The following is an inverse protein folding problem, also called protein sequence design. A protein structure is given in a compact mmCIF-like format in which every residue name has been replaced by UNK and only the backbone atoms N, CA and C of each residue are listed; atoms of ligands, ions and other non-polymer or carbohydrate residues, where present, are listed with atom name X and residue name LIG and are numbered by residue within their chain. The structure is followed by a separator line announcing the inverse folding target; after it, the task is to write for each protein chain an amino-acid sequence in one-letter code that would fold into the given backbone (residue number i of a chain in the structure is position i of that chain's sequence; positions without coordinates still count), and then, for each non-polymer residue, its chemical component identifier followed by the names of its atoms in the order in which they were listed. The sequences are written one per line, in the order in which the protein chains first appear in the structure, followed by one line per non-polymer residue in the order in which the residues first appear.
data_IF_855190894540
#
_entry.id   IF_855190894540
#
_cell.length_a   1.000
_cell.length_b   1.000
_cell.length_c   1.000
_cell.angle_alpha   90.00
_cell.angle_beta   90.00
_cell.angle_gamma   90.00
#
_symmetry.space_group_name_H-M   'P 1'
#
loop_
_entity.id
_entity.type
_entity.pdbx_description
1 polymer ?
#
# COMPACT_ATOMS: atom_id res chain seq x y z
N UNK A 1 -22.97 -21.67 18.40
CA UNK A 1 -22.07 -22.14 19.44
C UNK A 1 -21.05 -21.25 19.19
N UNK A 2 -19.96 -20.57 18.85
CA UNK A 2 -18.96 -19.98 18.35
C UNK A 2 -19.48 -18.64 18.93
N UNK A 3 -20.36 -18.02 18.62
CA UNK A 3 -21.30 -16.52 18.65
C UNK A 3 -21.03 -16.73 21.00
N UNK A 4 -20.96 -17.93 21.79
CA UNK A 4 -21.44 -17.44 22.93
C UNK A 4 -20.20 -17.52 23.95
N UNK A 5 -19.07 -17.61 22.82
CA UNK A 5 -17.71 -18.13 23.57
C UNK A 5 -16.82 -16.50 23.38
N UNK A 6 -16.88 -16.15 22.15
CA UNK A 6 -16.33 -15.02 21.51
C UNK A 6 -17.19 -13.70 21.60
N UNK A 7 -16.89 -12.56 22.13
CA UNK A 7 -17.85 -11.31 21.88
C UNK A 7 -17.44 -10.63 20.37
N UNK A 8 -18.25 -9.96 20.27
CA UNK A 8 -18.46 -9.36 18.30
C UNK A 8 -17.04 -8.80 17.84
N UNK A 9 -15.78 -8.39 19.06
CA UNK A 9 -14.73 -7.82 18.49
C UNK A 9 -14.28 -9.35 18.36
N UNK A 10 -13.44 -10.00 18.96
CA UNK A 10 -13.17 -11.05 18.56
C UNK A 10 -13.19 -11.88 17.47
N UNK A 11 -14.55 -12.28 17.02
CA UNK A 11 -15.23 -12.38 15.67
C UNK A 11 -14.96 -11.52 14.41
N UNK A 12 -14.55 -10.57 14.79
CA UNK A 12 -13.93 -9.23 13.11
C UNK A 12 -12.63 -10.23 13.41
N UNK A 13 -11.87 -10.46 14.27
CA UNK A 13 -10.34 -11.05 14.08
C UNK A 13 -10.17 -12.45 13.48
N UNK A 14 -11.13 -13.41 13.44
CA UNK A 14 -11.77 -14.57 13.26
C UNK A 14 -11.93 -14.15 11.37
N UNK A 15 -12.80 -13.14 11.05
CA UNK A 15 -13.25 -12.72 9.62
C UNK A 15 -12.29 -11.97 8.95
N UNK A 16 -11.14 -11.77 9.67
CA UNK A 16 -10.14 -11.10 9.17
C UNK A 16 -8.80 -11.64 8.92
N UNK A 17 -8.58 -12.83 9.42
CA UNK A 17 -7.78 -13.59 9.06
C UNK A 17 -7.61 -14.38 7.83
N UNK A 18 -8.45 -14.94 7.25
CA UNK A 18 -8.47 -15.59 5.98
C UNK A 18 -7.95 -14.68 4.96
N UNK A 19 -8.46 -13.17 5.05
CA UNK A 19 -8.11 -12.08 3.84
C UNK A 19 -6.26 -11.87 4.11
N UNK A 20 -6.33 -11.73 5.46
CA UNK A 20 -4.67 -11.35 6.01
C UNK A 20 -3.42 -12.27 5.65
N UNK A 21 -4.21 -14.08 5.31
CA UNK A 21 -3.49 -15.04 5.40
C UNK A 21 -3.21 -15.27 4.02
N UNK A 22 -4.46 -14.71 2.86
CA UNK A 22 -4.43 -14.77 1.10
C UNK A 22 -3.41 -13.93 0.94
N UNK A 23 -3.52 -12.80 1.43
CA UNK A 23 -2.69 -11.87 1.37
C UNK A 23 -1.28 -11.69 1.47
N UNK A 24 -1.24 -12.40 2.47
CA UNK A 24 0.58 -12.69 2.86
C UNK A 24 0.84 -13.76 2.20
N UNK A 25 -0.02 -14.34 1.79
CA UNK A 25 0.81 -15.40 1.05
C UNK A 25 1.08 -14.95 -0.93
N UNK A 26 -0.01 -15.07 -0.92
CA UNK A 26 -0.02 -13.43 -2.59
C UNK A 26 1.37 -12.88 -2.32
N UNK A 27 1.31 -12.25 -1.72
CA UNK A 27 2.17 -11.07 -2.13
C UNK A 27 3.81 -11.44 -1.59
N UNK A 28 4.10 -12.77 -0.63
CA UNK A 28 5.32 -13.54 -0.67
C UNK A 28 5.92 -14.08 -2.34
N UNK A 29 4.27 -14.74 -2.27
CA UNK A 29 4.80 -15.42 -3.65
C UNK A 29 5.31 -14.96 -4.52
N UNK A 30 4.05 -13.75 -4.90
CA UNK A 30 4.78 -12.48 -6.02
C UNK A 30 6.17 -11.90 -5.82
N UNK A 31 6.94 -11.90 -4.48
CA UNK A 31 8.27 -11.61 -4.04
C UNK A 31 8.96 -12.73 -4.83
N UNK A 32 8.91 -14.15 -4.24
CA UNK A 32 9.65 -14.88 -4.80
C UNK A 32 9.68 -15.13 -6.30
N UNK A 33 8.49 -15.21 -6.70
CA UNK A 33 8.35 -15.34 -7.97
C UNK A 33 9.00 -13.99 -9.04
N UNK A 34 8.92 -12.98 -8.83
CA UNK A 34 9.44 -12.06 -9.16
C UNK A 34 11.52 -11.89 -9.05
N UNK A 35 11.47 -12.22 -7.93
CA UNK A 35 13.27 -12.61 -7.60
C UNK A 35 13.84 -13.62 -8.35
N UNK A 36 12.97 -14.66 -8.77
CA UNK A 36 13.72 -15.77 -9.29
C UNK A 36 13.19 -15.90 -10.93
N UNK A 37 12.74 -15.45 -11.86
CA UNK A 37 12.60 -15.64 -13.02
C UNK A 37 13.27 -14.13 -13.67
N UNK A 38 14.21 -14.83 -14.58
CA UNK A 38 14.93 -13.79 -15.31
C UNK A 38 14.03 -12.65 -16.16
N UNK A 39 13.18 -13.12 -16.71
CA UNK A 39 11.87 -12.20 -17.24
C UNK A 39 11.80 -10.99 -16.49
N UNK A 40 12.02 -10.42 -15.49
CA UNK A 40 11.48 -9.70 -14.47
C UNK A 40 12.71 -8.60 -14.15
N UNK A 41 13.99 -9.54 -14.26
CA UNK A 41 15.07 -8.53 -14.27
C UNK A 41 15.13 -7.13 -15.11
N UNK A 42 14.50 -5.99 -14.43
CA UNK A 42 14.07 -4.83 -15.50
C UNK A 42 13.51 -4.46 -14.62
N UNK A 43 13.50 -3.01 -14.87
CA UNK A 43 12.93 -2.00 -13.54
C UNK A 43 11.60 -2.09 -13.26
N UNK A 44 10.97 -2.43 -13.88
CA UNK A 44 8.96 -2.80 -13.56
C UNK A 44 9.64 -4.19 -12.71
N UNK A 45 10.17 -5.08 -12.55
CA UNK A 45 10.13 -6.08 -11.79
C UNK A 45 10.55 -6.11 -10.79
N UNK A 46 11.90 -4.79 -10.60
CA UNK A 46 12.47 -4.43 -9.39
C UNK A 46 11.51 -3.62 -8.34
N UNK A 47 10.89 -2.68 -9.18
CA UNK A 47 9.99 -2.01 -8.44
C UNK A 47 8.54 -3.08 -8.04
N UNK A 48 7.88 -3.37 -8.56
CA UNK A 48 6.87 -4.32 -8.15
C UNK A 48 7.36 -5.38 -7.18
N UNK A 49 8.49 -6.23 -7.07
CA UNK A 49 8.80 -6.70 -6.00
C UNK A 49 8.75 -6.11 -4.78
N UNK A 50 9.25 -4.69 -5.12
CA UNK A 50 9.62 -4.18 -3.75
C UNK A 50 7.95 -3.48 -3.18
N UNK A 51 6.58 -3.19 -4.23
CA UNK A 51 5.72 -3.01 -3.67
C UNK A 51 5.21 -4.52 -2.87
N UNK A 52 5.17 -5.54 -3.71
CA UNK A 52 4.53 -6.84 -3.41
C UNK A 52 5.43 -7.09 -1.79
N UNK A 53 6.77 -6.62 -1.51
CA UNK A 53 7.47 -6.70 -0.09
C UNK A 53 6.49 -6.18 1.05
N UNK A 54 6.36 -4.91 0.56
CA UNK A 54 6.04 -3.88 1.45
C UNK A 54 4.23 -4.24 1.69
N UNK A 55 3.74 -4.83 0.82
CA UNK A 55 2.04 -5.72 0.72
C UNK A 55 2.01 -6.71 1.74
N UNK A 56 3.23 -8.09 1.75
CA UNK A 56 3.73 -9.10 2.21
C UNK A 56 3.85 -8.65 3.63
N UNK A 57 4.45 -7.71 4.10
CA UNK A 57 4.67 -7.70 5.30
C UNK A 57 3.48 -6.67 6.41
N UNK A 58 2.55 -6.21 5.35
CA UNK A 58 1.31 -5.05 5.96
C UNK A 58 0.19 -6.50 6.42
N UNK A 59 -0.01 -7.62 5.35
CA UNK A 59 -0.80 -8.64 5.34
C UNK A 59 0.04 -9.62 6.16
N UNK A 60 1.17 -9.75 6.52
CA UNK A 60 1.79 -10.64 7.75
C UNK A 60 1.53 -10.23 9.18
N UNK A 61 1.99 -8.82 8.99
CA UNK A 61 1.40 -8.11 10.54
C UNK A 61 0.19 -7.99 11.00
N UNK A 62 -0.84 -8.07 10.26
CA UNK A 62 -2.23 -8.41 10.04
C UNK A 62 -2.41 -9.82 10.78
N UNK A 63 -1.73 -10.57 9.81
CA UNK A 63 -1.76 -12.28 10.36
C UNK A 63 -1.33 -12.52 11.93
N UNK A 64 -0.13 -12.16 12.40
CA UNK A 64 0.40 -12.28 13.18
C UNK A 64 0.84 -11.95 14.33
N UNK A 65 0.12 -10.53 13.70
CA UNK A 65 0.00 -9.75 15.63
C UNK A 65 -1.49 -9.24 15.72
N UNK A 66 -2.06 -8.32 14.68
CA UNK A 66 -3.25 -8.49 15.05
C UNK A 66 -4.36 -9.38 15.24
N UNK A 67 -4.57 -10.56 14.28
CA UNK A 67 -5.46 -11.38 14.50
C UNK A 67 -5.65 -11.76 15.48
N UNK A 68 -4.29 -12.44 16.00
CA UNK A 68 -4.08 -13.07 17.26
C UNK A 68 -4.55 -12.64 18.68
N UNK A 69 -4.05 -10.70 18.68
CA UNK A 69 -4.11 -10.20 19.41
C UNK A 69 -5.89 -9.72 19.88
N UNK A 70 -6.40 -9.43 18.56
CA UNK A 70 -8.17 -9.49 18.52
C UNK A 70 -9.21 -10.51 19.00
N UNK A 71 -8.63 -11.85 18.46
CA UNK A 71 -8.79 -13.15 19.09
C UNK A 71 -8.63 -13.52 20.19
N UNK A 72 -7.44 -13.38 20.68
CA UNK A 72 -7.29 -14.01 22.39
C UNK A 72 -7.53 -12.83 22.97
N UNK A 73 -8.25 -11.82 22.83
CA UNK A 73 -8.05 -10.23 23.77
C UNK A 73 -7.30 -9.99 24.50
N UNK A 74 -5.87 -10.13 23.89
CA UNK A 74 -4.73 -9.58 24.81
C UNK A 74 -4.71 -8.65 24.99
N UNK A 75 -4.50 -7.97 26.66
CA UNK A 75 -3.99 -6.98 27.32
C UNK A 75 -2.67 -6.19 26.74
N UNK A 76 -1.49 -7.66 26.89
CA UNK A 76 -0.46 -7.16 26.58
C UNK A 76 -0.29 -7.34 25.07
N UNK A 77 -0.83 -7.77 24.29
CA UNK A 77 -0.57 -7.23 22.67
C UNK A 77 -1.02 -5.90 22.55
N UNK A 78 -2.30 -5.62 23.28
CA UNK A 78 -3.17 -4.62 23.30
C UNK A 78 -1.86 -3.00 23.75
N UNK A 79 -1.50 -2.83 24.63
CA UNK A 79 -0.65 -2.21 25.22
C UNK A 79 0.62 -2.07 24.36
N UNK A 80 1.27 -2.45 23.54
CA UNK A 80 2.27 -2.85 22.48
C UNK A 80 1.45 -2.55 21.11
N UNK A 81 0.44 -2.00 21.04
CA UNK A 81 -0.16 -2.08 19.65
C UNK A 81 0.29 -0.79 18.82
N UNK A 82 0.61 0.35 19.56
CA UNK A 82 1.75 1.34 18.78
C UNK A 82 2.81 0.94 18.28
N UNK A 83 3.47 -0.54 18.14
CA UNK A 83 4.63 -0.83 16.84
C UNK A 83 4.19 -1.81 16.19
N UNK A 84 2.79 -2.13 16.33
CA UNK A 84 2.30 -3.01 15.00
C UNK A 84 1.48 -1.96 14.09
N UNK A 85 0.95 -0.73 14.51
CA UNK A 85 0.88 0.39 13.74
C UNK A 85 1.59 1.09 13.16
N UNK A 86 2.97 1.03 13.78
CA UNK A 86 4.28 1.46 13.32
C UNK A 86 4.47 1.06 11.61
N UNK A 87 4.38 -0.30 11.76
CA UNK A 87 4.73 -1.75 10.95
C UNK A 87 4.37 -1.40 9.89
N UNK A 88 2.19 -1.16 9.99
CA UNK A 88 1.67 -1.25 9.26
C UNK A 88 1.54 -0.07 8.57
N UNK A 89 1.65 1.40 8.77
CA UNK A 89 2.00 2.81 8.60
C UNK A 89 3.02 2.85 7.65
N UNK A 90 4.15 2.27 8.13
CA UNK A 90 5.38 2.43 7.31
C UNK A 90 5.16 1.26 5.63
N UNK A 91 4.74 0.28 5.56
CA UNK A 91 4.39 -0.87 4.82
C UNK A 91 3.43 0.13 3.99
N UNK A 92 2.63 0.22 4.43
CA UNK A 92 1.28 1.33 3.72
C UNK A 92 2.06 2.32 2.70
N UNK A 93 2.69 3.05 2.97
CA UNK A 93 3.33 4.44 2.91
C UNK A 93 4.45 3.98 1.79
N UNK A 94 5.41 2.74 2.08
CA UNK A 94 6.08 2.42 1.05
C UNK A 94 5.22 1.66 -0.04
N UNK A 95 4.13 0.80 -0.22
CA UNK A 95 3.42 0.66 -1.04
C UNK A 95 3.23 1.71 -1.48
N UNK A 96 2.54 2.59 -1.20
CA UNK A 96 1.86 3.37 -2.02
C UNK A 96 3.19 4.42 -2.81
N UNK A 97 3.78 4.73 -2.05
CA UNK A 97 5.24 5.33 -2.82
C UNK A 97 5.89 4.55 -4.11
N UNK A 98 5.86 3.37 -4.03
CA UNK A 98 6.39 2.23 -4.95
C UNK A 98 5.39 2.34 -5.71
N UNK A 99 4.42 2.02 -5.51
CA UNK A 99 2.96 2.09 -6.88
C UNK A 99 3.28 3.31 -7.27
N UNK A 100 3.12 4.25 -7.04
CA UNK A 100 3.51 6.08 -7.65
C UNK A 100 4.46 6.03 -8.96
N UNK A 101 6.12 5.57 -8.43
CA UNK A 101 6.88 5.10 -9.50
C UNK A 101 6.45 4.47 -10.36
N UNK A 102 5.59 3.07 -9.94
CA UNK A 102 5.93 1.72 -11.02
C UNK A 102 5.15 2.80 -12.01
N UNK A 103 3.57 3.44 -11.69
CA UNK A 103 2.70 4.35 -12.73
C UNK A 103 4.24 5.40 -13.53
N UNK A 104 5.04 6.32 -12.66
CA UNK A 104 5.65 6.81 -13.41
C UNK A 104 6.93 6.13 -13.99
N UNK A 105 6.97 4.47 -13.86
CA UNK A 105 8.14 4.18 -15.05
C UNK A 105 7.20 3.87 -16.32
N UNK A 106 5.89 3.25 -15.87
CA UNK A 106 5.16 2.44 -17.46
C UNK A 106 4.90 4.15 -18.16
N UNK A 107 4.27 4.98 -17.69
CA UNK A 107 3.86 6.38 -18.49
C UNK A 107 5.05 7.40 -18.77
N UNK A 108 6.85 6.96 -18.09
CA UNK A 108 8.25 7.71 -19.52
C UNK A 108 8.52 6.70 -20.34
N UNK A 109 7.69 5.01 -19.96
CA UNK A 109 8.47 3.92 -21.11
C UNK A 109 7.20 4.09 -22.17
N UNK A 110 5.52 4.88 -22.21
CA UNK A 110 5.04 5.03 -23.02
C UNK A 110 5.47 6.74 -24.27
N UNK A 111 5.72 7.57 -23.43
CA UNK A 111 5.46 8.63 -23.94
C UNK A 111 6.92 9.01 -23.49
N UNK A 112 8.46 9.20 -23.46
CA UNK A 112 9.55 9.54 -23.56
C UNK A 112 10.14 8.41 -23.06
N UNK A 113 10.70 7.13 -24.10
CA UNK A 113 11.24 6.42 -24.29
C UNK A 113 12.49 6.48 -24.18
N UNK A 114 12.99 7.50 -24.56
CA UNK A 114 14.60 8.36 -24.62
C UNK A 114 15.38 8.52 -22.92
N UNK A 115 14.10 9.56 -22.06
CA UNK A 115 14.54 8.98 -20.70
C UNK A 115 14.17 8.28 -19.67
N UNK A 116 12.88 7.60 -19.90
CA UNK A 116 12.91 6.19 -19.96
C UNK A 116 13.82 5.28 -19.54
N UNK A 117 15.31 5.28 -20.51
CA UNK A 117 16.37 4.46 -20.36
C UNK A 117 17.09 4.69 -20.10
N UNK A 118 17.09 6.35 -19.58
CA UNK A 118 18.14 6.44 -18.38
C UNK A 118 17.62 7.05 -16.70
N UNK A 119 16.52 7.48 -16.91
CA UNK A 119 15.90 7.37 -15.52
C UNK A 119 15.80 5.96 -14.72
N UNK A 120 15.38 4.90 -15.40
CA UNK A 120 15.07 3.31 -15.37
C UNK A 120 16.13 2.87 -15.67
N UNK A 121 17.21 2.90 -15.27
CA UNK A 121 17.97 1.73 -15.72
C UNK A 121 18.24 0.48 -14.49
N UNK A 122 18.47 -0.29 -14.65
CA UNK A 122 18.91 -1.42 -13.74
C UNK A 122 19.45 -0.71 -12.48
N UNK A 123 20.34 -0.01 -12.35
CA UNK A 123 21.09 0.94 -11.13
C UNK A 123 20.50 1.80 -10.46
N UNK A 124 19.73 3.02 -11.61
CA UNK A 124 18.78 3.78 -11.44
C UNK A 124 17.62 3.10 -10.37
N UNK A 125 17.19 2.07 -10.70
CA UNK A 125 16.00 1.72 -10.41
C UNK A 125 16.18 0.98 -9.03
N UNK A 126 17.57 0.69 -9.02
CA UNK A 126 17.79 0.26 -7.69
C UNK A 126 17.87 1.17 -6.03
N UNK A 127 18.44 2.67 -7.02
CA UNK A 127 18.56 3.49 -6.29
C UNK A 127 17.31 3.99 -5.84
N UNK A 128 16.61 4.15 -6.52
CA UNK A 128 15.50 4.69 -6.13
C UNK A 128 14.42 4.49 -5.66
N UNK A 129 14.60 2.52 -5.57
CA UNK A 129 13.87 2.07 -4.69
C UNK A 129 14.41 2.21 -3.10
N UNK A 130 15.44 2.46 -3.19
CA UNK A 130 16.47 2.41 -1.25
C UNK A 130 16.33 3.85 -1.22
N UNK A 131 16.56 5.00 -2.41
CA UNK A 131 15.94 6.39 -1.64
C UNK A 131 14.17 6.01 -0.87
N UNK A 132 13.48 5.63 -2.02
CA UNK A 132 11.84 5.46 -1.23
C UNK A 132 11.75 4.80 0.10
N UNK A 133 12.56 3.85 0.50
CA UNK A 133 12.65 3.25 1.31
C UNK A 133 13.01 3.92 2.78
N UNK A 134 14.43 5.09 2.85
CA UNK A 134 15.12 5.40 3.50
C UNK A 134 14.02 6.77 3.81
N UNK A 135 13.47 7.61 3.16
CA UNK A 135 12.95 8.58 2.86
C UNK A 135 11.10 8.30 3.63
N UNK A 136 10.99 6.71 3.16
CA UNK A 136 9.63 6.55 3.67
C UNK A 136 10.10 6.15 5.20
N UNK A 137 11.21 5.52 5.56
CA UNK A 137 11.30 5.16 6.87
C UNK A 137 11.60 6.34 8.16
N UNK A 138 12.47 6.97 7.15
CA UNK A 138 12.79 8.63 7.94
C UNK A 138 11.44 9.09 8.10
N UNK A 139 10.70 9.43 7.62
CA UNK A 139 9.04 10.21 7.68
C UNK A 139 8.72 9.04 8.74
N UNK A 140 8.34 7.73 8.93
CA UNK A 140 7.53 7.01 9.55
C UNK A 140 8.07 7.29 10.96
N UNK A 141 9.26 7.18 11.20
CA UNK A 141 10.31 7.27 12.46
C UNK A 141 9.94 8.80 12.89
N UNK A 142 10.25 9.80 12.25
CA UNK A 142 9.89 11.11 12.49
C UNK A 142 8.43 11.35 13.52
N UNK A 143 7.37 10.90 12.63
CA UNK A 143 5.93 11.19 12.81
C UNK A 143 5.14 9.95 13.85
N UNK A 144 5.32 9.03 13.56
CA UNK A 144 4.24 7.48 14.20
C UNK A 144 5.46 6.97 15.37
N UNK A 145 6.94 6.96 15.48
CA UNK A 145 7.75 6.62 16.47
C UNK A 145 9.11 6.86 16.80
N UNK A 146 8.85 7.31 17.98
CA UNK A 146 9.36 8.43 18.99
C UNK A 146 10.95 8.05 19.23
N UNK A 147 11.75 7.45 18.21
CA UNK A 147 12.99 6.88 18.26
C UNK A 147 14.04 8.67 18.80
N UNK A 148 15.02 8.41 20.17
CA UNK A 148 15.87 9.04 20.48
C UNK A 148 17.37 9.20 19.48
N UNK A 149 17.33 8.32 18.17
CA UNK A 149 18.05 8.34 17.16
C UNK A 149 18.13 10.11 16.39
N UNK A 150 17.02 10.41 16.29
CA UNK A 150 16.72 11.54 15.64
C UNK A 150 17.17 13.09 16.64
N UNK A 151 17.16 12.42 17.59
CA UNK A 151 17.24 13.78 19.02
C UNK A 151 18.98 14.70 18.56
N UNK A 152 19.74 13.53 18.23
CA UNK A 152 20.95 14.06 18.08
C UNK A 152 21.22 15.35 17.02
N UNK A 153 20.16 14.79 15.76
CA UNK A 153 20.34 15.62 14.53
C UNK A 153 19.16 16.90 13.99
N UNK A 154 18.46 16.86 15.16
CA UNK A 154 17.19 18.18 14.85
C UNK A 154 16.69 18.14 15.99
N UNK A 155 17.55 19.33 16.66
CA UNK A 155 17.59 19.71 18.62
C UNK A 155 17.03 20.75 18.70
N UNK A 156 15.42 21.15 17.49
CA UNK A 156 14.79 22.15 17.49
C UNK A 156 13.64 22.04 17.24
N UNK A 157 12.99 20.59 16.64
CA UNK A 157 11.78 20.01 16.08
C UNK A 157 10.99 19.44 17.12
N UNK A 158 9.80 20.15 17.89
CA UNK A 158 8.65 19.60 18.67
C UNK A 158 8.76 18.31 18.22
N UNK A 159 9.06 16.97 19.07
CA UNK A 159 8.50 15.82 18.57
C UNK A 159 7.43 15.60 19.02
N UNK A 160 5.97 15.52 18.14
CA UNK A 160 5.15 14.99 18.50
C UNK A 160 4.89 13.30 18.64
N UNK A 161 4.06 12.88 19.32
CA UNK A 161 4.17 11.57 19.40
C UNK A 161 2.99 10.93 18.47
N UNK A 162 2.42 10.54 17.19
CA UNK A 162 1.56 9.99 16.70
C UNK A 162 1.11 8.90 16.58
N UNK A 163 0.96 7.90 17.37
CA UNK A 163 0.82 6.59 17.38
C UNK A 163 -0.66 6.07 16.94
N UNK A 164 -0.27 5.22 15.67
CA UNK A 164 -1.37 4.15 15.88
C UNK A 164 -1.95 3.20 16.41
N UNK A 165 -2.95 3.32 17.23
CA UNK A 165 -3.07 2.84 18.75
C UNK A 165 -4.69 1.38 18.08
N UNK A 166 -4.86 0.11 18.87
CA UNK A 166 -5.75 -0.40 18.83
C UNK A 166 -6.64 -0.22 19.79
N UNK A 167 -7.75 0.25 19.43
CA UNK A 167 -9.39 0.65 20.06
C UNK A 167 -9.42 -0.49 20.62
N UNK A 168 -9.85 -1.52 21.82
CA UNK A 168 -11.01 -2.16 22.14
C UNK A 168 -11.69 -1.74 22.08
N UNK A 169 -12.31 -0.79 22.35
CA UNK A 169 -13.85 0.06 22.24
C UNK A 169 -14.65 0.13 20.99
N UNK A 170 -13.73 0.47 19.78
CA UNK A 170 -14.61 0.70 18.52
C UNK A 170 -13.71 -0.29 17.61
N UNK A 171 -12.96 -1.48 17.71
CA UNK A 171 -12.11 -2.34 16.93
C UNK A 171 -11.30 -2.28 16.00
N UNK A 172 -10.79 -0.80 16.03
CA UNK A 172 -9.89 -0.63 14.99
C UNK A 172 -8.86 0.14 15.06
N UNK A 173 -7.75 0.22 14.37
CA UNK A 173 -6.37 1.47 14.46
C UNK A 173 -6.75 2.87 14.29
N UNK A 174 -6.47 3.68 15.19
CA UNK A 174 -6.66 5.26 15.67
C UNK A 174 -5.16 5.72 16.09
N UNK A 175 -4.99 6.59 15.64
CA UNK A 175 -4.56 7.79 15.83
C UNK A 175 -4.86 8.29 16.81
N UNK A 176 -3.73 8.43 18.01
CA UNK A 176 -3.55 9.01 19.50
C UNK A 176 -4.67 10.57 19.08
N UNK A 177 -5.88 10.47 20.02
CA UNK A 177 -6.62 11.34 20.29
C UNK A 177 -6.09 12.65 20.75
N UNK A 178 -5.65 13.53 19.28
CA UNK A 178 -5.21 15.09 19.98
C UNK A 178 -5.31 15.71 18.55
N UNK A 179 -5.59 17.05 19.00
CA UNK A 179 -5.89 18.02 17.77
C UNK A 179 -4.41 17.59 16.52
N UNK A 180 -3.33 17.41 17.05
CA UNK A 180 -2.07 17.97 16.53
C UNK A 180 -2.40 16.29 15.53
N UNK A 181 -2.45 15.01 16.16
CA UNK A 181 -2.42 14.05 15.51
C UNK A 181 -3.56 13.98 14.34
N UNK A 182 -4.64 14.24 14.84
CA UNK A 182 -5.82 14.05 14.18
C UNK A 182 -5.61 15.08 12.69
N UNK A 183 -4.86 16.43 12.78
CA UNK A 183 -4.31 17.39 11.86
C UNK A 183 -3.36 16.79 11.23
N UNK A 184 -2.46 15.86 11.83
CA UNK A 184 -1.63 14.94 10.56
C UNK A 184 -2.11 13.93 10.05
N UNK A 185 -2.73 12.72 10.87
CA UNK A 185 -3.76 11.92 10.02
C UNK A 185 -4.67 12.33 9.09
N UNK A 186 -5.20 13.87 8.75
CA UNK A 186 -5.99 14.57 7.70
C UNK A 186 -4.79 14.44 7.22
N UNK A 187 -4.17 15.47 7.20
CA UNK A 187 -3.09 16.12 6.14
C UNK A 187 -2.24 15.22 5.62
N UNK A 188 -1.32 14.33 6.63
CA UNK A 188 -0.24 13.59 6.24
C UNK A 188 -0.69 12.34 5.44
N UNK A 189 -1.85 11.64 5.96
CA UNK A 189 -2.03 10.43 5.87
C UNK A 189 -3.43 10.73 4.47
N UNK A 190 -4.48 10.92 5.05
CA UNK A 190 -5.29 10.98 4.04
C UNK A 190 -5.42 12.17 2.75
N UNK A 191 -5.04 13.39 2.81
CA UNK A 191 -4.81 14.11 1.69
C UNK A 191 -3.63 13.87 0.83
N UNK A 192 -2.65 13.93 1.53
CA UNK A 192 -1.54 12.85 1.25
C UNK A 192 -1.63 11.88 -0.20
N UNK A 193 -2.39 11.00 0.48
CA UNK A 193 -2.26 9.40 -0.29
C UNK A 193 -3.30 9.82 -0.86
N UNK A 194 -4.47 10.11 -0.73
CA UNK A 194 -6.03 10.21 -2.10
C UNK A 194 -5.05 11.15 -3.02
N UNK A 195 -3.86 12.65 -2.66
CA UNK A 195 -3.42 13.08 -3.98
C UNK A 195 -2.37 11.97 -4.68
N UNK A 196 -1.77 11.29 -3.81
CA UNK A 196 -0.53 10.54 -4.86
C UNK A 196 -1.68 9.15 -5.77
N UNK A 197 -2.57 9.25 -5.38
CA UNK A 197 -3.76 8.01 -5.45
C UNK A 197 -4.40 8.72 -6.66
N UNK A 198 -4.99 9.46 -6.91
CA UNK A 198 -5.28 10.66 -8.20
C UNK A 198 -4.22 10.70 -8.86
N UNK A 199 -2.91 11.11 -8.44
CA UNK A 199 -2.27 10.82 -9.72
C UNK A 199 -1.46 10.05 -10.28
N UNK A 200 -1.38 8.46 -9.57
CA UNK A 200 -1.43 7.66 -10.23
C UNK A 200 -2.39 7.03 -11.14
N UNK A 201 -3.76 7.73 -11.10
CA UNK A 201 -4.53 6.96 -12.06
C UNK A 201 -4.49 7.76 -12.89
N UNK A 202 -4.49 9.34 -12.63
CA UNK A 202 -4.17 10.40 -13.98
C UNK A 202 -2.55 9.84 -15.16
N UNK A 203 -1.86 9.27 -14.49
CA UNK A 203 -0.55 8.67 -15.05
C UNK A 203 -0.73 7.23 -15.96
N UNK A 204 -1.76 6.64 -15.08
CA UNK A 204 -1.90 5.25 -15.61
C UNK A 204 -3.18 5.55 -17.09
N UNK A 205 -3.96 6.31 -17.03
CA UNK A 205 -4.71 6.60 -18.02
C UNK A 205 -4.35 7.36 -18.87
N UNK A 206 -3.23 8.11 -18.52
CA UNK A 206 -2.58 9.07 -19.78
C UNK A 206 -1.65 7.90 -20.55
N UNK A 207 -0.87 6.21 -19.89
CA UNK A 207 -0.15 5.88 -20.42
C UNK A 207 -0.85 4.66 -21.12
N UNK A 208 -2.33 4.74 -20.89
CA UNK A 208 -2.89 3.69 -21.81
C UNK A 208 -3.57 3.85 -23.08
N UNK A 209 -4.09 5.72 -22.82
CA UNK A 209 -4.19 6.32 -23.99
C UNK A 209 -2.95 6.18 -25.36
N UNK A 210 -1.84 6.43 -24.77
CA UNK A 210 -0.84 6.21 -25.67
C UNK A 210 -0.77 5.05 -26.17
N UNK A 211 -0.29 4.06 -25.60
CA UNK A 211 -0.04 3.18 -26.31
C UNK A 211 -1.56 2.46 -26.84
N UNK A 212 -2.78 2.95 -26.85
CA UNK A 212 -3.92 2.33 -27.62
C UNK A 212 -3.62 2.53 -28.80
N UNK A 213 -2.94 4.85 -28.82
CA UNK A 213 -2.79 5.41 -29.93
C UNK A 213 -2.05 4.72 -30.88
N UNK A 214 -0.06 4.34 -30.02
CA UNK A 214 0.17 3.63 -31.02
C UNK A 214 0.16 2.70 -31.65
N UNK A 215 -0.66 1.10 -31.01
CA UNK A 215 -1.34 0.26 -31.80
C UNK A 215 -2.28 0.25 -32.77
N UNK A 216 -3.43 1.73 -33.00
CA UNK A 216 -3.80 2.10 -33.54
C UNK A 216 -3.38 2.78 -34.86
N UNK A 217 -2.23 3.71 -34.95
CA UNK A 217 -1.03 3.82 -35.92
C UNK A 217 -0.13 2.58 -36.57
N UNK A 218 -0.19 1.64 -36.16
CA UNK A 218 0.35 0.32 -36.31
C UNK A 218 -0.14 -0.88 -37.00
N UNK A 219 -1.53 0.07 -36.40
CA UNK A 219 -2.46 -1.21 -37.60
C UNK A 219 -3.06 -0.78 -38.82
N UNK A 220 -3.03 0.40 -38.84
CA UNK A 220 -3.10 1.12 -40.22
C UNK A 220 -1.93 0.91 -40.69
N UNK A 221 -0.92 1.06 -40.30
CA UNK A 221 0.75 0.88 -41.72
C UNK A 221 0.55 -0.60 -41.56
N UNK A 222 0.03 -1.28 -42.46
CA UNK A 222 0.20 -2.86 -42.72
C UNK A 222 1.73 -3.67 -42.80
N UNK A 223 2.15 -3.83 -42.01
CA UNK A 223 2.88 -5.58 -41.87
C UNK A 223 2.81 -6.30 -41.19
N UNK A 224 2.57 -7.30 -41.35
CA UNK A 224 1.69 -8.74 -40.39
C UNK A 224 3.32 -9.78 -40.41
N UNK A 225 3.84 -9.51 -38.92
CA UNK A 225 4.10 -10.97 -38.29
C UNK A 225 5.23 -10.79 -37.52
N UNK A 226 5.83 -9.58 -37.35
CA UNK A 226 7.44 -9.18 -36.59
C UNK A 226 6.70 -8.71 -34.78
N UNK A 227 5.86 -7.87 -35.20
CA UNK A 227 5.05 -6.87 -34.20
C UNK A 227 4.18 -6.82 -33.64
N UNK A 228 3.60 -8.18 -33.33
CA UNK A 228 2.20 -8.42 -33.01
C UNK A 228 2.24 -8.94 -31.49
N UNK A 229 3.81 -8.72 -30.66
CA UNK A 229 4.03 -9.37 -29.46
C UNK A 229 4.02 -8.55 -28.24
N UNK A 230 3.98 -7.40 -28.41
CA UNK A 230 3.42 -6.23 -27.70
C UNK A 230 1.79 -6.42 -27.32
N UNK A 231 2.13 -7.48 -25.82
CA UNK A 231 1.01 -8.16 -26.29
C UNK A 231 0.07 -8.05 -25.40
N UNK A 232 -1.27 -8.17 -25.93
CA UNK A 232 -2.52 -8.20 -25.00
C UNK A 232 -2.48 -8.25 -23.29
N UNK A 233 -1.50 -8.72 -23.50
CA UNK A 233 -0.82 -9.33 -21.92
C UNK A 233 -0.73 -7.41 -20.90
N UNK A 234 0.40 -6.88 -21.87
CA UNK A 234 0.81 -5.52 -21.52
C UNK A 234 -0.67 -4.92 -20.74
N UNK A 235 -1.26 -4.67 -22.16
CA UNK A 235 -2.51 -3.92 -22.13
C UNK A 235 -3.32 -3.75 -20.99
N UNK A 236 -3.30 -5.82 -20.58
CA UNK A 236 -4.29 -6.22 -19.70
C UNK A 236 -3.65 -5.69 -18.35
N UNK A 237 -2.85 -6.20 -18.10
CA UNK A 237 -1.68 -5.50 -17.12
C UNK A 237 -1.98 -4.55 -16.71
N UNK A 238 -1.49 -2.80 -17.45
CA UNK A 238 -2.03 -1.89 -17.40
C UNK A 238 -3.60 -1.77 -16.64
N UNK A 239 -4.49 -2.22 -17.65
CA UNK A 239 -5.74 -2.22 -16.95
C UNK A 239 -5.99 -2.71 -15.37
N UNK A 240 -5.02 -3.47 -14.95
CA UNK A 240 -5.32 -4.01 -13.83
C UNK A 240 -4.95 -2.90 -12.79
N UNK A 241 -3.43 -2.58 -13.08
CA UNK A 241 -3.28 -1.18 -12.38
C UNK A 241 -4.15 0.04 -12.22
N UNK A 242 -4.76 0.32 -13.19
CA UNK A 242 -6.14 1.53 -13.33
C UNK A 242 -7.32 0.80 -11.95
N UNK A 243 -7.70 -0.60 -12.27
CA UNK A 243 -8.22 -0.99 -10.99
C UNK A 243 -7.86 -0.85 -10.01
N UNK A 244 -6.81 -1.24 -9.53
CA UNK A 244 -6.42 -1.22 -8.38
C UNK A 244 -6.37 0.28 -8.20
N UNK A 245 -5.70 1.45 -8.68
CA UNK A 245 -5.99 2.70 -7.99
C UNK A 245 -7.34 2.81 -7.59
N UNK A 246 -8.03 2.63 -8.45
CA UNK A 246 -9.51 2.77 -8.43
C UNK A 246 -10.13 1.91 -6.97
N UNK A 247 -9.36 1.09 -6.74
CA UNK A 247 -9.71 0.44 -5.18
C UNK A 247 -9.13 0.99 -3.85
N UNK A 248 -8.06 1.53 -3.93
CA UNK A 248 -7.50 2.48 -2.56
C UNK A 248 -7.89 3.67 -2.34
N UNK A 249 -9.17 4.22 -3.39
CA UNK A 249 -9.38 5.53 -2.94
C UNK A 249 -10.44 5.42 -2.30
N UNK A 250 -11.43 4.51 -2.40
CA UNK A 250 -12.89 4.07 -1.41
C UNK A 250 -11.98 3.99 -0.68
N UNK A 251 -11.17 2.97 -0.50
CA UNK A 251 -10.73 2.17 0.65
C UNK A 251 -10.18 3.51 1.76
N UNK A 252 -9.46 4.58 1.20
CA UNK A 252 -9.23 5.51 1.75
C UNK A 252 -10.30 6.35 2.38
N UNK A 253 -11.14 6.82 1.77
CA UNK A 253 -12.01 7.24 2.19
C UNK A 253 -12.96 6.51 2.90
N UNK A 254 -12.56 5.21 2.95
CA UNK A 254 -14.29 4.72 3.76
C UNK A 254 -13.60 4.62 5.44
N UNK A 255 -11.80 4.31 5.15
CA UNK A 255 -11.24 4.46 6.46
C UNK A 255 -11.11 5.82 7.20
N UNK A 256 -11.01 7.30 6.89
CA UNK A 256 -11.27 7.98 7.43
C UNK A 256 -12.95 9.13 7.46
N UNK A 257 -13.77 8.93 6.48
CA UNK A 257 -15.11 9.35 6.56
C UNK A 257 -15.92 8.12 7.28
N UNK A 258 -15.62 7.42 7.30
CA UNK A 258 -16.81 6.23 7.53
C UNK A 258 -17.43 5.73 8.95
N UNK A 259 -16.39 6.04 9.88
CA UNK A 259 -16.19 5.34 11.20
C UNK A 259 -17.09 6.49 11.94
N UNK A 260 -16.65 8.18 11.58
CA UNK A 260 -17.24 9.10 12.38
C UNK A 260 -18.54 8.80 11.97
N UNK A 261 -19.32 8.05 11.32
CA UNK A 261 -20.65 8.45 11.34
C UNK A 261 -21.22 7.12 11.43
N UNK A 262 -20.81 5.98 11.84
CA UNK A 262 -21.31 4.87 11.83
C UNK A 262 -21.59 4.46 13.18
N UNK A 263 -22.70 3.94 13.61
CA UNK A 263 -22.39 3.31 15.47
C UNK A 263 -22.44 1.77 15.39
N UNK A 264 -22.42 0.91 14.20
CA UNK A 264 -22.05 -0.24 14.32
C UNK A 264 -20.70 -0.90 13.75
N UNK A 265 -20.25 -1.90 15.76
CA UNK A 265 -18.93 -2.11 14.71
C UNK A 265 -18.56 -2.93 13.97
N UNK A 266 -19.29 -3.59 13.33
CA UNK A 266 -19.33 -4.53 11.49
C UNK A 266 -19.06 -3.34 10.90
N UNK A 267 -19.76 -2.62 10.67
CA UNK A 267 -19.79 -1.32 9.72
C UNK A 267 -18.73 -0.63 9.53
N UNK A 268 -18.16 -0.37 10.93
CA UNK A 268 -16.54 0.29 11.08
C UNK A 268 -15.57 -0.74 10.87
N UNK A 269 -15.90 -1.95 10.99
CA UNK A 269 -14.95 -2.60 11.19
C UNK A 269 -14.02 -3.26 9.25
N UNK A 270 -15.66 -3.22 8.78
CA UNK A 270 -15.27 -3.70 7.24
C UNK A 270 -15.41 -2.13 6.47
N UNK A 271 -15.42 -0.95 6.72
CA UNK A 271 -14.91 0.04 6.27
C UNK A 271 -13.14 0.59 6.53
N UNK A 272 -12.68 0.03 7.60
CA UNK A 272 -11.44 0.00 8.11
C UNK A 272 -10.72 -1.03 7.96
N UNK A 273 -10.03 -1.90 9.30
CA UNK A 273 -8.97 -2.82 9.37
C UNK A 273 -9.67 -4.22 7.87
N UNK A 274 -10.89 -4.10 7.46
CA UNK A 274 -11.30 -5.29 6.52
C UNK A 274 -10.59 -4.49 5.35
N UNK A 275 -10.99 -3.57 4.73
CA UNK A 275 -10.61 -2.89 3.63
C UNK A 275 -9.50 -2.78 3.43
N UNK A 276 -8.62 -1.94 4.19
CA UNK A 276 -6.95 -2.15 4.18
C UNK A 276 -6.93 -2.82 4.05
N UNK A 277 -6.84 -4.43 4.52
CA UNK A 277 -5.89 -6.02 4.51
C UNK A 277 -6.60 -6.21 3.23
N UNK A 278 -7.75 -6.25 2.86
CA UNK A 278 -8.32 -6.56 1.30
C UNK A 278 -7.94 -6.15 -0.29
N UNK A 279 -7.40 -4.77 0.32
CA UNK A 279 -6.90 -4.04 -1.02
C UNK A 279 -5.59 -4.68 -1.26
N UNK A 280 -4.79 -4.90 0.05
CA UNK A 280 -3.04 -4.85 -0.17
C UNK A 280 -2.91 -6.73 -0.49
N UNK A 281 -4.12 -7.20 -0.14
CA UNK A 281 -4.48 -8.59 -0.47
C UNK A 281 -4.74 -9.28 -1.96
N UNK A 282 -5.25 -7.62 -2.68
CA UNK A 282 -5.90 -7.84 -4.11
C UNK A 282 -4.75 -7.27 -4.84
N UNK A 283 -3.58 -6.75 -4.42
CA UNK A 283 -2.12 -6.63 -4.82
C UNK A 283 -1.32 -7.48 -5.57
N UNK A 284 -1.44 -8.62 -4.47
CA UNK A 284 -0.40 -9.86 -4.66
C UNK A 284 -1.06 -11.00 -5.58
#
# INVERSE_FOLDING_TARGET
MLRMLLNDIQLTGLVLFPVAFLGTFFNWTAVFVIYKLPSFRHAFGYLSSSQAFADAIHSTVFMLYFCPMVITGSEFLTEYSEHCGFILLFSYELSVQTHLIISMNRFFAAWAPYKYKIMFSDRNTKIIIFLIFILTLGFSLTFYEGTSFFEMFVRNLFLVFCSLEYSQKTGFFFFTDTPLCNAIGWYADFCKYLTIIIIIVILDISTIWKVRSINKKVRTSVDLQTTHRMSAKEINFLKQTIFQGFIFAPELVSYFILPAHLSNKWAIFFSTSFAWVTVHALDG
#
